data_IF_980938166129
#
_entry.id   IF_980938166129
#
_cell.length_a   1.000
_cell.length_b   1.000
_cell.length_c   1.000
_cell.angle_alpha   90.00
_cell.angle_beta   90.00
_cell.angle_gamma   90.00
#
_symmetry.space_group_name_H-M   'P 1'
#
loop_
_entity.id
_entity.type
_entity.pdbx_description
1 polymer ?
#
# COMPACT_ATOMS: atom_id res chain seq x y z
N UNK A 1 -8.54 -25.81 -46.67
CA UNK A 1 -7.56 -24.98 -45.61
C UNK A 1 -7.73 -23.65 -44.94
N UNK A 2 -9.12 -23.62 -44.35
CA UNK A 2 -9.46 -22.42 -44.09
C UNK A 2 -10.03 -22.95 -42.29
N UNK A 3 -9.59 -24.32 -41.99
CA UNK A 3 -10.24 -24.35 -40.79
C UNK A 3 -9.31 -24.60 -39.53
N UNK A 4 -7.85 -24.51 -39.80
CA UNK A 4 -6.82 -24.34 -38.62
C UNK A 4 -6.89 -22.55 -38.46
N UNK A 5 -7.39 -21.58 -39.12
CA UNK A 5 -6.87 -20.41 -39.03
C UNK A 5 -8.30 -20.01 -38.16
N UNK A 6 -9.38 -20.52 -37.64
CA UNK A 6 -10.23 -20.20 -37.20
C UNK A 6 -9.68 -20.77 -35.56
N UNK A 7 -9.56 -21.51 -35.60
CA UNK A 7 -9.18 -22.56 -34.14
C UNK A 7 -7.89 -21.75 -33.54
N UNK A 8 -6.53 -21.43 -34.28
CA UNK A 8 -6.09 -20.90 -33.82
C UNK A 8 -6.13 -19.37 -33.23
N UNK A 9 -7.14 -18.21 -34.19
CA UNK A 9 -7.78 -16.92 -33.49
C UNK A 9 -8.74 -17.69 -32.45
N UNK A 10 -9.60 -18.37 -32.19
CA UNK A 10 -10.16 -19.09 -30.86
C UNK A 10 -9.31 -19.12 -29.55
N UNK A 11 -7.82 -19.63 -29.68
CA UNK A 11 -7.35 -20.08 -28.45
C UNK A 11 -6.99 -18.94 -28.45
N UNK A 12 -6.35 -18.26 -29.44
CA UNK A 12 -5.58 -16.75 -28.80
C UNK A 12 -6.63 -16.07 -28.02
N UNK A 13 -7.98 -15.56 -28.56
CA UNK A 13 -9.07 -14.84 -27.72
C UNK A 13 -9.34 -15.68 -26.49
N UNK A 14 -9.27 -17.24 -26.16
CA UNK A 14 -9.26 -17.92 -24.98
C UNK A 14 -8.28 -17.08 -24.26
N UNK A 15 -6.98 -17.32 -24.19
CA UNK A 15 -6.03 -16.92 -23.65
C UNK A 15 -6.03 -15.60 -23.21
N UNK A 16 -6.31 -14.46 -24.13
CA UNK A 16 -5.91 -13.25 -23.46
C UNK A 16 -7.42 -13.30 -22.63
N UNK A 17 -8.73 -13.87 -22.89
CA UNK A 17 -10.01 -13.63 -21.66
C UNK A 17 -9.07 -14.36 -20.48
N UNK A 18 -8.72 -15.49 -20.09
CA UNK A 18 -8.22 -16.01 -19.11
C UNK A 18 -7.36 -14.65 -18.36
N UNK A 19 -6.08 -14.62 -19.22
CA UNK A 19 -5.29 -13.38 -18.65
C UNK A 19 -5.66 -12.06 -18.20
N UNK A 20 -7.00 -12.01 -18.83
CA UNK A 20 -8.05 -10.95 -18.24
C UNK A 20 -8.56 -10.87 -16.66
N UNK A 21 -8.90 -12.51 -16.60
CA UNK A 21 -9.98 -13.06 -15.79
C UNK A 21 -8.43 -12.60 -14.11
N UNK A 22 -7.39 -13.13 -14.98
CA UNK A 22 -6.50 -13.57 -13.59
C UNK A 22 -5.45 -12.23 -12.85
N UNK A 23 -6.01 -11.20 -13.74
CA UNK A 23 -5.48 -10.11 -13.36
C UNK A 23 -6.45 -9.33 -12.07
N UNK A 24 -7.44 -9.87 -12.86
CA UNK A 24 -8.73 -9.30 -11.97
C UNK A 24 -8.61 -9.86 -10.43
N UNK A 25 -8.03 -10.96 -10.32
CA UNK A 25 -8.32 -11.56 -9.38
C UNK A 25 -7.32 -11.45 -8.37
N UNK A 26 -6.22 -10.74 -8.82
CA UNK A 26 -4.64 -10.58 -8.11
C UNK A 26 -5.54 -9.16 -7.46
N UNK A 27 -5.71 -8.40 -8.42
CA UNK A 27 -5.88 -7.26 -8.04
C UNK A 27 -6.78 -7.00 -6.83
N UNK A 28 -8.03 -7.70 -6.57
CA UNK A 28 -9.41 -8.35 -6.01
C UNK A 28 -8.65 -8.64 -4.69
N UNK A 29 -7.49 -9.76 -4.87
CA UNK A 29 -6.89 -9.97 -3.52
C UNK A 29 -5.87 -8.79 -2.59
N UNK A 30 -5.47 -8.09 -3.69
CA UNK A 30 -4.47 -7.24 -2.67
C UNK A 30 -5.72 -6.24 -2.27
N UNK A 31 -6.44 -5.79 -2.94
CA UNK A 31 -7.43 -5.01 -1.98
C UNK A 31 -8.03 -5.53 -0.69
N UNK A 32 -8.36 -7.11 -0.82
CA UNK A 32 -8.63 -7.72 0.30
C UNK A 32 -8.09 -7.72 1.34
N UNK A 33 -6.72 -7.68 1.23
CA UNK A 33 -5.81 -7.56 2.01
C UNK A 33 -5.71 -6.42 2.70
N UNK A 34 -5.41 -5.35 1.96
CA UNK A 34 -5.42 -3.84 2.79
C UNK A 34 -6.83 -3.39 3.08
N UNK A 35 -7.75 -4.01 2.92
CA UNK A 35 -8.98 -3.72 3.20
C UNK A 35 -9.42 -4.67 4.86
N UNK A 36 -8.71 -5.78 4.82
CA UNK A 36 -9.02 -6.60 6.20
C UNK A 36 -7.88 -5.83 7.30
N UNK A 37 -6.91 -5.14 6.82
CA UNK A 37 -5.76 -4.80 7.77
C UNK A 37 -6.36 -3.53 8.34
N UNK A 38 -7.48 -2.74 7.70
CA UNK A 38 -8.32 -1.46 8.64
C UNK A 38 -9.30 -2.16 9.49
N UNK A 39 -9.55 -3.70 9.90
CA UNK A 39 -10.72 -4.58 10.67
C UNK A 39 -9.59 -5.39 11.23
N UNK A 40 -8.77 -6.23 10.87
CA UNK A 40 -8.58 -7.37 11.62
C UNK A 40 -7.10 -7.29 12.66
N UNK A 41 -7.90 -6.91 13.95
CA UNK A 41 -6.89 -6.03 15.55
C UNK A 41 -5.61 -7.56 15.24
N UNK A 42 -5.46 -8.78 15.12
CA UNK A 42 -4.78 -9.74 14.96
C UNK A 42 -3.73 -9.14 14.24
N UNK A 43 -3.22 -8.42 13.44
CA UNK A 43 -2.17 -7.88 12.63
C UNK A 43 -1.47 -7.20 13.48
N UNK A 44 -0.21 -7.37 13.85
CA UNK A 44 1.10 -6.27 14.59
C UNK A 44 1.05 -5.54 14.04
N UNK A 45 1.15 -3.92 15.01
CA UNK A 45 1.22 -2.71 13.83
C UNK A 45 2.86 -2.16 13.65
N UNK A 46 3.53 -2.06 12.60
CA UNK A 46 4.90 -1.55 12.53
C UNK A 46 4.88 -0.03 12.95
N UNK A 47 5.67 0.47 13.54
CA UNK A 47 5.92 1.56 13.90
C UNK A 47 6.03 1.11 15.35
N UNK A 48 5.84 2.95 16.07
CA UNK A 48 5.73 3.47 17.30
C UNK A 48 4.70 4.16 17.80
N UNK A 49 3.53 3.47 18.47
CA UNK A 49 2.36 4.56 18.87
C UNK A 49 2.32 4.83 20.12
N UNK A 50 2.06 6.27 20.23
CA UNK A 50 2.28 6.79 21.94
C UNK A 50 1.18 7.75 21.96
N UNK A 51 1.04 8.11 23.29
CA UNK A 51 0.12 9.29 23.19
C UNK A 51 0.70 10.47 23.78
N UNK A 52 0.69 11.49 22.98
CA UNK A 52 1.26 13.05 23.29
C UNK A 52 0.12 14.19 23.62
N UNK A 53 0.38 14.56 24.36
CA UNK A 53 -0.77 16.19 24.63
C UNK A 53 -2.22 15.51 24.53
N UNK A 54 -2.60 14.70 24.71
CA UNK A 54 -4.22 14.44 24.69
C UNK A 54 -4.59 13.89 23.19
N UNK A 55 -3.48 13.93 22.53
CA UNK A 55 -3.63 13.00 20.76
C UNK A 55 -2.91 11.80 20.95
N UNK A 56 -3.12 11.03 20.49
CA UNK A 56 -2.18 9.47 19.55
C UNK A 56 -1.68 10.15 18.80
N UNK A 57 0.02 10.04 18.59
CA UNK A 57 0.75 9.94 17.66
C UNK A 57 1.68 8.36 17.11
N UNK A 58 1.81 8.37 15.76
CA UNK A 58 2.08 6.85 15.28
C UNK A 58 3.36 7.49 14.64
N UNK A 59 4.74 6.95 14.98
CA UNK A 59 5.68 6.79 14.15
C UNK A 59 6.36 5.49 13.52
N UNK A 60 6.60 6.11 12.15
CA UNK A 60 6.98 4.93 11.41
C UNK A 60 8.20 5.60 10.57
N UNK A 61 9.30 4.94 10.54
CA UNK A 61 10.20 5.06 9.97
C UNK A 61 11.31 4.18 9.16
N UNK A 62 10.97 4.05 8.37
CA UNK A 62 11.20 1.98 7.75
C UNK A 62 12.92 1.71 7.56
N UNK A 63 13.57 2.88 7.66
CA UNK A 63 14.91 2.70 7.78
C UNK A 63 15.87 2.43 9.16
N UNK A 64 14.94 2.56 10.04
CA UNK A 64 15.23 1.78 11.43
C UNK A 64 14.78 0.61 11.24
N UNK A 65 14.36 -0.32 10.58
CA UNK A 65 13.65 -1.63 10.08
C UNK A 65 14.91 -2.57 9.41
N UNK A 66 14.47 -3.90 10.38
CA UNK A 66 15.65 -4.66 10.08
C UNK A 66 15.61 -5.02 8.49
N UNK A 67 14.17 -5.00 8.06
CA UNK A 67 13.89 -5.33 6.82
C UNK A 67 13.60 -4.15 5.64
N UNK A 68 14.05 -2.89 5.80
CA UNK A 68 14.02 -1.72 5.29
C UNK A 68 14.07 -1.79 3.59
N UNK A 69 12.60 -1.15 2.71
CA UNK A 69 12.62 -0.96 1.80
C UNK A 69 13.45 0.11 1.22
N UNK A 70 14.11 0.85 2.16
CA UNK A 70 14.79 1.77 1.34
C UNK A 70 15.80 2.06 0.44
N UNK A 71 16.62 0.80 0.43
CA UNK A 71 17.21 0.66 -0.78
C UNK A 71 16.58 0.22 -1.95
N UNK A 72 15.50 -0.69 -2.21
CA UNK A 72 14.42 -0.71 -3.17
C UNK A 72 14.07 0.09 -4.20
N UNK A 73 13.49 0.77 -2.70
CA UNK A 73 13.08 2.43 -3.67
C UNK A 73 13.55 3.32 -4.10
N UNK A 74 14.92 3.64 -3.48
CA UNK A 74 15.86 4.41 -4.27
C UNK A 74 16.35 3.58 -5.37
N UNK A 75 16.37 2.31 -5.75
CA UNK A 75 16.90 1.52 -7.26
C UNK A 75 15.99 2.04 -8.22
N UNK A 76 14.12 2.07 -7.80
CA UNK A 76 13.49 2.60 -8.66
C UNK A 76 13.49 3.85 -8.67
N UNK A 77 14.33 4.74 -8.13
CA UNK A 77 14.13 6.53 -8.38
C UNK A 77 13.42 7.32 -7.62
N UNK A 78 12.73 6.58 -6.24
CA UNK A 78 12.14 7.16 -5.08
C UNK A 78 13.03 7.62 -4.57
N UNK A 79 12.32 8.59 -2.84
CA UNK A 79 13.55 8.78 -1.90
C UNK A 79 13.90 8.09 -1.06
N UNK A 80 13.01 6.75 -1.08
CA UNK A 80 13.29 5.02 -0.22
C UNK A 80 13.12 5.94 1.63
N UNK A 81 12.54 7.22 2.10
CA UNK A 81 12.21 7.75 3.32
C UNK A 81 10.92 8.09 3.49
N UNK A 82 10.78 8.89 4.55
CA UNK A 82 9.45 9.27 4.64
C UNK A 82 8.76 9.86 3.45
N UNK A 83 9.15 10.48 2.89
CA UNK A 83 8.26 10.78 1.34
C UNK A 83 7.53 9.82 1.08
N UNK A 84 8.67 9.08 0.18
CA UNK A 84 7.99 7.58 -0.21
C UNK A 84 7.07 6.79 0.21
N UNK A 85 7.06 6.62 1.54
CA UNK A 85 6.21 5.93 2.44
C UNK A 85 4.82 6.79 2.65
N UNK A 86 5.07 8.10 2.27
CA UNK A 86 3.69 8.80 2.82
C UNK A 86 2.73 8.61 1.68
N UNK A 87 3.89 8.43 0.13
CA UNK A 87 2.68 7.92 -0.32
C UNK A 87 2.66 6.57 -0.89
N UNK A 88 3.54 5.33 -0.95
CA UNK A 88 2.80 4.50 -0.21
C UNK A 88 1.40 4.10 0.50
N UNK A 89 1.63 4.71 1.57
CA UNK A 89 0.77 4.99 2.38
C UNK A 89 -0.45 5.11 1.96
N UNK A 90 -0.63 6.45 1.58
CA UNK A 90 -2.04 6.92 0.84
C UNK A 90 -2.43 6.38 -0.39
N UNK A 91 -1.22 6.04 -1.34
CA UNK A 91 -1.90 4.77 -2.03
C UNK A 91 -2.64 3.50 -1.84
N UNK A 92 -2.00 3.18 -0.46
CA UNK A 92 -2.75 1.77 -0.42
C UNK A 92 -4.42 2.27 0.50
N UNK A 93 -4.46 3.69 0.71
CA UNK A 93 -5.60 4.00 1.61
C UNK A 93 -6.61 4.48 0.33
N UNK A 94 -6.10 4.77 -0.55
CA UNK A 94 -7.08 5.06 -1.84
C UNK A 94 -7.15 4.00 -2.90
N UNK A 95 -6.32 2.86 -2.98
CA UNK A 95 -6.86 1.37 -2.97
C UNK A 95 -8.11 1.15 -2.59
N UNK A 96 -8.04 1.30 -1.22
CA UNK A 96 -9.68 0.44 -0.78
C UNK A 96 -10.56 1.62 -0.31
N UNK A 97 -10.55 2.59 -0.82
CA UNK A 97 -11.43 3.81 -0.95
C UNK A 97 -11.89 4.36 0.38
N UNK A 98 -10.79 4.41 1.25
CA UNK A 98 -11.15 4.90 2.64
C UNK A 98 -10.36 6.23 2.35
N UNK A 99 -11.24 7.36 3.55
CA UNK A 99 -11.00 8.54 3.38
C UNK A 99 -10.19 8.71 5.01
N UNK A 100 -9.79 7.99 5.42
CA UNK A 100 -9.23 8.00 6.76
C UNK A 100 -8.04 8.64 6.48
N UNK A 101 -6.77 8.66 5.59
CA UNK A 101 -5.77 9.20 5.20
C UNK A 101 -5.64 10.97 5.27
N UNK A 102 -7.43 10.98 4.63
CA UNK A 102 -7.33 12.49 3.71
C UNK A 102 -7.46 13.63 5.53
N UNK A 103 -8.15 12.93 6.76
CA UNK A 103 -8.43 13.30 7.54
C UNK A 103 -7.45 13.42 8.63
N UNK A 104 -6.27 12.51 8.96
CA UNK A 104 -5.15 12.83 9.56
C UNK A 104 -3.94 13.51 9.40
N UNK A 105 -3.52 14.18 10.77
CA UNK A 105 -2.62 14.95 10.84
C UNK A 105 -1.18 14.43 10.46
N UNK A 106 -0.49 14.97 9.48
CA UNK A 106 0.42 14.09 8.84
C UNK A 106 1.72 15.26 9.18
N UNK A 107 3.06 14.62 9.35
CA UNK A 107 3.99 15.56 9.14
C UNK A 107 5.26 14.50 8.64
N UNK A 108 5.97 15.12 7.26
CA UNK A 108 6.87 14.27 6.82
C UNK A 108 8.06 14.87 7.19
N UNK A 109 9.24 13.63 7.68
CA UNK A 109 10.44 14.27 8.19
C UNK A 109 11.45 12.88 6.80
N UNK A 110 12.30 13.41 6.55
CA UNK A 110 13.65 12.65 5.73
C UNK A 110 13.69 11.22 5.57
N UNK A 111 13.37 10.67 7.10
CA UNK A 111 13.67 9.23 7.43
C UNK A 111 12.33 8.48 7.78
N UNK A 112 11.20 9.36 7.84
CA UNK A 112 10.13 8.67 8.35
C UNK A 112 8.79 9.60 8.60
N UNK A 113 7.81 9.12 8.70
CA UNK A 113 6.75 9.66 9.30
C UNK A 113 5.99 9.80 10.34
N UNK A 114 5.09 11.25 10.53
CA UNK A 114 4.08 11.22 11.91
C UNK A 114 3.20 11.00 11.70
N UNK A 115 2.39 10.67 12.40
CA UNK A 115 0.29 10.83 11.80
C UNK A 115 -0.12 10.75 13.24
N UNK A 116 -1.23 11.94 13.79
CA UNK A 116 -1.90 12.07 14.85
C UNK A 116 -3.07 11.91 14.53
N UNK A 117 -3.85 11.46 15.40
CA UNK A 117 -5.18 11.45 15.61
C UNK A 117 -5.55 11.70 17.12
N UNK A 118 -6.82 11.95 17.30
CA UNK A 118 -7.49 11.94 18.60
C UNK A 118 -7.76 10.21 18.95
N UNK A 119 -8.20 9.60 17.56
CA UNK A 119 -8.67 8.61 18.30
C UNK A 119 -7.41 6.98 17.56
N UNK A 120 -7.09 6.72 19.08
CA UNK A 120 -5.92 5.59 18.75
C UNK A 120 -6.27 4.74 17.66
N UNK A 121 -7.19 4.40 17.42
CA UNK A 121 -7.60 3.29 16.11
C UNK A 121 -7.40 3.72 14.66
N UNK A 122 -7.74 4.78 14.93
CA UNK A 122 -7.52 5.56 13.35
C UNK A 122 -5.96 5.15 13.34
N UNK A 123 -5.04 5.20 14.31
CA UNK A 123 -3.36 5.14 14.25
C UNK A 123 -3.30 3.61 13.92
N UNK A 124 -4.10 2.94 14.88
CA UNK A 124 -3.48 1.10 14.73
C UNK A 124 -4.12 1.04 13.18
N UNK A 125 -4.49 1.34 12.53
CA UNK A 125 -5.52 1.34 10.95
C UNK A 125 -4.07 1.30 10.43
N UNK A 126 -3.52 2.71 10.27
CA UNK A 126 -2.24 2.60 9.83
C UNK A 126 -1.05 2.02 9.93
N UNK A 127 -1.30 1.38 10.88
CA UNK A 127 0.29 0.83 11.58
C UNK A 127 -0.24 -0.78 11.08
N UNK A 128 -1.35 -1.37 10.67
CA UNK A 128 -1.75 -2.73 10.24
C UNK A 128 -1.54 -2.47 8.76
N UNK A 129 -1.61 -1.71 7.87
CA UNK A 129 -1.78 -1.50 6.29
C UNK A 129 0.17 -0.99 6.04
N UNK A 130 0.81 -0.51 7.04
CA UNK A 130 2.15 -0.27 7.17
C UNK A 130 2.68 -2.08 7.47
N UNK A 131 1.99 -2.74 8.00
CA UNK A 131 2.36 -4.15 8.23
C UNK A 131 2.18 -4.87 6.74
N UNK A 132 1.04 -5.03 6.81
CA UNK A 132 0.66 -5.66 5.41
C UNK A 132 1.75 -5.08 4.02
N UNK A 133 1.51 -4.01 3.65
CA UNK A 133 2.64 -3.25 3.08
C UNK A 133 4.03 -3.95 2.74
N UNK A 134 4.62 -4.13 4.08
CA UNK A 134 5.89 -4.90 4.15
C UNK A 134 6.19 -6.11 3.81
N UNK A 135 5.13 -6.89 4.35
CA UNK A 135 4.74 -8.35 4.16
C UNK A 135 4.58 -8.81 2.62
N UNK A 136 4.59 -7.94 1.90
CA UNK A 136 4.07 -8.36 0.51
C UNK A 136 4.41 -7.35 -0.63
N UNK A 137 5.48 -7.63 -1.34
CA UNK A 137 5.81 -6.74 -2.63
C UNK A 137 4.88 -6.55 -3.33
N UNK A 138 3.56 -7.10 -3.23
CA UNK A 138 3.38 -7.14 -4.60
C UNK A 138 1.63 -5.77 -4.29
N UNK A 139 1.69 -5.85 -3.27
CA UNK A 139 0.79 -4.77 -2.51
C UNK A 139 1.48 -3.36 -2.31
N UNK A 140 3.06 -3.58 -1.88
CA UNK A 140 3.74 -2.53 -1.89
C UNK A 140 3.58 -1.86 -3.52
N UNK A 141 4.15 -2.52 -4.17
CA UNK A 141 3.91 -2.04 -5.74
C UNK A 141 2.40 -1.72 -6.34
N UNK A 142 1.47 -2.19 -6.19
CA UNK A 142 0.70 -1.70 -6.48
C UNK A 142 -0.07 -0.36 -5.58
N UNK A 143 0.51 -0.21 -4.20
CA UNK A 143 0.28 1.06 -3.59
C UNK A 143 0.41 2.20 -4.13
N UNK A 144 1.81 1.94 -4.83
CA UNK A 144 2.96 2.95 -5.84
C UNK A 144 1.94 3.32 -6.60
N UNK A 145 1.57 2.25 -7.52
CA UNK A 145 1.26 2.66 -8.52
C UNK A 145 -0.17 3.80 -8.28
N UNK A 146 -1.03 3.69 -7.28
CA UNK A 146 -2.01 3.84 -6.90
C UNK A 146 -1.76 5.66 -6.48
N UNK A 147 -0.57 5.53 -5.78
CA UNK A 147 0.16 6.92 -5.14
C UNK A 147 0.41 8.25 -6.23
N UNK A 148 0.75 7.33 -7.83
CA UNK A 148 1.19 7.42 -8.67
C UNK A 148 -0.04 8.83 -9.13
N UNK A 149 -1.25 7.79 -8.99
CA UNK A 149 -2.23 8.29 -10.03
C UNK A 149 -2.76 9.80 -9.11
N UNK A 150 -2.61 9.96 -7.84
CA UNK A 150 -2.84 10.83 -7.29
C UNK A 150 -1.72 12.36 -6.98
N UNK A 151 -0.45 12.23 -7.73
CA UNK A 151 0.67 12.75 -7.77
C UNK A 151 1.59 13.63 -6.32
N UNK A 152 1.59 11.43 -5.88
CA UNK A 152 1.58 11.90 -4.67
C UNK A 152 3.38 11.80 -5.11
N UNK A 153 3.85 12.50 -3.79
CA UNK A 153 5.67 12.68 -3.73
C UNK A 153 6.00 11.17 -3.26
N UNK A 154 7.04 10.32 -4.26
CA UNK A 154 7.63 9.19 -3.74
C UNK A 154 9.03 9.25 -3.29
#
# INVERSE_FOLDING_TARGET
>A
MRTNQFTIKLKYLLIFALFLTFQNIISQNIEDKVVSALSDTTIEIRGKLQMENEKFRFDYHDLYQKDSQAKFLQEKGYHGGGPSWLGIIYGAFKMCDSDLIDNIEMKVEVTGITFWSAKKEELDKIGRVVSVLKSDETILLEAIEYAKEYDMML
#
